data_IF_592052687907
#
_entry.id   IF_592052687907
#
_cell.length_a   1.000
_cell.length_b   1.000
_cell.length_c   1.000
_cell.angle_alpha   90.00
_cell.angle_beta   90.00
_cell.angle_gamma   90.00
#
_symmetry.space_group_name_H-M   'P 1'
#
loop_
_entity.id
_entity.type
_entity.pdbx_description
1 polymer ?
#
# COMPACT_ATOMS: atom_id res chain seq x y z
N UNK A 1 -3.34 -4.09 -39.53
CA UNK A 1 -3.78 -4.10 -40.59
C UNK A 1 -2.91 -4.24 -41.89
N UNK A 2 -2.13 -3.23 -41.62
CA UNK A 2 -1.63 -2.77 -42.94
C UNK A 2 -0.17 -3.75 -43.25
N UNK A 3 0.27 -4.27 -42.36
CA UNK A 3 1.79 -5.19 -42.44
C UNK A 3 1.25 -6.59 -42.72
N UNK A 4 0.18 -7.11 -42.79
CA UNK A 4 -0.80 -8.24 -43.08
C UNK A 4 -1.29 -8.34 -44.84
N UNK A 5 -1.84 -6.34 -44.66
CA UNK A 5 -1.84 -6.48 -46.88
C UNK A 5 -0.55 -6.20 -47.31
N UNK A 6 0.98 -5.63 -47.04
CA UNK A 6 1.99 -5.77 -47.08
C UNK A 6 2.44 -7.02 -47.51
N UNK A 7 2.29 -7.79 -46.86
CA UNK A 7 2.95 -9.23 -47.20
C UNK A 7 1.95 -9.82 -47.78
N UNK A 8 0.95 -10.01 -48.16
CA UNK A 8 -0.04 -10.35 -49.02
C UNK A 8 0.19 -9.79 -50.83
N UNK A 9 0.58 -8.70 -50.59
CA UNK A 9 0.92 -7.96 -52.05
C UNK A 9 2.36 -8.54 -52.28
N UNK A 10 3.25 -8.68 -50.91
CA UNK A 10 5.42 -9.67 -51.72
C UNK A 10 4.90 -10.66 -51.76
N UNK A 11 3.84 -11.40 -51.61
CA UNK A 11 3.73 -12.72 -52.10
C UNK A 11 3.06 -13.02 -53.49
N UNK A 12 1.92 -11.81 -53.49
CA UNK A 12 1.45 -11.80 -54.87
C UNK A 12 2.89 -11.31 -55.91
N UNK A 13 3.33 -10.69 -55.65
CA UNK A 13 4.48 -10.07 -56.29
C UNK A 13 5.79 -11.01 -56.52
N UNK A 14 5.58 -12.21 -55.76
CA UNK A 14 6.68 -13.50 -56.28
C UNK A 14 6.02 -14.15 -56.68
N UNK A 15 4.46 -14.53 -57.27
CA UNK A 15 4.03 -15.41 -57.29
C UNK A 15 4.31 -16.33 -58.81
N UNK A 16 5.14 -15.68 -59.92
CA UNK A 16 6.08 -16.50 -60.94
C UNK A 16 7.01 -17.41 -60.82
N UNK A 17 7.37 -17.02 -59.22
CA UNK A 17 8.39 -17.91 -58.73
C UNK A 17 7.68 -18.94 -58.16
N UNK A 18 6.58 -19.42 -57.60
CA UNK A 18 6.09 -20.03 -56.96
C UNK A 18 5.43 -20.94 -57.76
N UNK A 19 5.10 -22.57 -57.44
CA UNK A 19 4.33 -23.20 -58.01
C UNK A 19 2.67 -22.48 -57.65
N UNK A 20 1.74 -23.03 -58.80
CA UNK A 20 0.88 -22.44 -58.30
C UNK A 20 -0.15 -23.29 -57.33
N UNK A 21 -0.11 -24.66 -57.08
CA UNK A 21 -0.89 -24.86 -55.52
C UNK A 21 -0.54 -24.47 -55.17
N UNK A 22 1.02 -23.96 -54.16
CA UNK A 22 2.11 -23.73 -53.51
C UNK A 22 1.54 -21.72 -53.12
N UNK A 23 1.46 -21.04 -54.32
CA UNK A 23 0.85 -19.79 -54.30
C UNK A 23 -0.86 -19.84 -53.47
N UNK A 24 -1.50 -20.78 -54.06
CA UNK A 24 -3.11 -20.81 -53.58
C UNK A 24 -3.42 -21.11 -52.20
N UNK A 25 -2.29 -22.22 -51.84
CA UNK A 25 -2.07 -22.29 -50.51
C UNK A 25 -1.89 -21.46 -49.48
N UNK A 26 -0.46 -20.95 -49.77
CA UNK A 26 -0.64 -19.61 -48.95
C UNK A 26 -1.35 -18.37 -49.04
N UNK A 27 -2.28 -17.89 -49.81
CA UNK A 27 -3.73 -16.69 -50.03
C UNK A 27 -4.39 -17.41 -48.74
N UNK A 28 -4.84 -18.63 -49.15
CA UNK A 28 -5.78 -19.56 -48.17
C UNK A 28 -5.67 -19.14 -46.94
N UNK A 29 -4.09 -19.59 -46.61
CA UNK A 29 -3.60 -19.73 -45.06
C UNK A 29 -3.56 -18.25 -44.95
N UNK A 30 -3.26 -16.96 -45.68
CA UNK A 30 -3.65 -16.13 -45.16
C UNK A 30 -4.65 -15.29 -45.39
N UNK A 31 -5.78 -15.87 -45.53
CA UNK A 31 -7.30 -15.80 -45.54
C UNK A 31 -7.51 -16.06 -44.62
N UNK A 32 -7.53 -17.34 -43.59
CA UNK A 32 -7.79 -17.64 -42.50
C UNK A 32 -7.19 -16.95 -41.21
N UNK A 33 -5.87 -16.65 -41.19
CA UNK A 33 -5.41 -15.49 -40.56
C UNK A 33 -6.07 -14.26 -40.49
N UNK A 34 -6.11 -13.58 -41.30
CA UNK A 34 -6.94 -12.62 -41.57
C UNK A 34 -8.50 -12.41 -41.33
N UNK A 35 -9.11 -13.80 -41.47
CA UNK A 35 -10.80 -14.04 -41.10
C UNK A 35 -10.00 -14.55 -39.28
N UNK A 36 -9.45 -15.31 -38.95
CA UNK A 36 -9.45 -15.11 -37.35
C UNK A 36 -8.86 -13.78 -36.79
N UNK A 37 -8.21 -13.22 -37.32
CA UNK A 37 -7.70 -11.87 -36.76
C UNK A 37 -9.05 -10.71 -36.33
N UNK A 38 -10.20 -10.76 -37.88
CA UNK A 38 -11.25 -10.37 -37.41
C UNK A 38 -12.34 -10.68 -36.42
N UNK A 39 -12.34 -11.64 -35.59
CA UNK A 39 -13.14 -11.60 -34.69
C UNK A 39 -12.15 -11.27 -33.16
N UNK A 40 -11.05 -10.23 -33.39
CA UNK A 40 -10.70 -9.79 -32.41
C UNK A 40 -11.11 -8.01 -31.90
N UNK A 41 -11.55 -7.37 -33.13
CA UNK A 41 -12.09 -5.99 -32.70
C UNK A 41 -13.02 -5.76 -33.37
N UNK A 42 -13.94 -4.84 -32.74
CA UNK A 42 -15.37 -3.89 -32.66
C UNK A 42 -16.35 -4.34 -31.67
N UNK A 43 -16.45 -5.02 -31.05
CA UNK A 43 -17.69 -4.89 -30.02
C UNK A 43 -17.22 -5.16 -28.23
N UNK A 44 -15.37 -4.58 -27.93
CA UNK A 44 -15.40 -4.49 -26.76
C UNK A 44 -14.54 -3.46 -26.72
N UNK A 45 -15.55 -1.99 -26.19
CA UNK A 45 -14.40 -0.96 -26.11
C UNK A 45 -14.52 -0.87 -24.41
N UNK A 46 -13.54 -1.77 -24.47
CA UNK A 46 -12.62 -1.76 -22.85
C UNK A 46 -12.44 -0.93 -23.01
N UNK A 47 -12.42 0.21 -21.40
CA UNK A 47 -12.24 1.28 -21.20
C UNK A 47 -10.96 1.11 -20.76
N UNK A 48 -10.13 0.97 -21.38
CA UNK A 48 -8.25 0.46 -20.58
C UNK A 48 -8.46 1.74 -19.53
N UNK A 49 -8.41 2.30 -19.93
CA UNK A 49 -8.15 4.03 -18.94
C UNK A 49 -9.16 3.49 -17.71
N UNK A 50 -10.38 3.06 -17.72
CA UNK A 50 -11.05 3.00 -16.39
C UNK A 50 -10.31 1.14 -15.19
N UNK A 51 -9.98 0.15 -16.06
CA UNK A 51 -9.40 -0.48 -15.86
C UNK A 51 -8.10 -0.52 -14.93
N UNK A 52 -7.22 0.71 -15.32
CA UNK A 52 -5.79 0.92 -15.36
C UNK A 52 -6.27 1.61 -14.04
N UNK A 53 -6.73 2.99 -14.06
CA UNK A 53 -8.08 3.56 -12.69
C UNK A 53 -8.12 3.24 -11.42
N UNK A 54 -8.75 1.82 -11.74
CA UNK A 54 -9.19 1.19 -10.14
C UNK A 54 -7.39 -0.35 -9.83
N UNK A 55 -7.01 -0.44 -11.25
CA UNK A 55 -5.70 -1.15 -10.77
C UNK A 55 -5.02 -0.39 -10.05
N UNK A 56 -5.08 0.79 -10.46
CA UNK A 56 -3.65 2.17 -9.55
C UNK A 56 -4.14 2.44 -8.42
N UNK A 57 -5.23 2.48 -7.92
CA UNK A 57 -5.87 2.78 -7.06
C UNK A 57 -6.03 1.47 -5.80
N UNK A 58 -5.84 0.17 -6.14
CA UNK A 58 -6.04 -1.15 -5.42
C UNK A 58 -4.59 -1.36 -4.94
N UNK A 59 -3.77 -0.39 -6.38
CA UNK A 59 -1.79 -0.87 -5.75
C UNK A 59 -1.74 -0.03 -5.05
N UNK A 60 -2.14 1.31 -4.78
CA UNK A 60 -1.85 2.22 -3.62
C UNK A 60 -2.48 1.85 -2.16
N UNK A 61 -3.85 1.58 -2.05
CA UNK A 61 -4.48 0.98 -0.80
C UNK A 61 -3.68 -0.08 -0.54
N UNK A 62 -3.34 -1.32 -0.96
CA UNK A 62 -2.56 -2.27 -0.85
C UNK A 62 -1.35 -1.83 -0.16
N UNK A 63 -0.50 -0.59 -0.76
CA UNK A 63 0.73 -0.23 -0.50
C UNK A 63 0.51 0.44 1.22
N UNK A 64 -0.59 1.20 1.33
CA UNK A 64 -1.00 2.13 2.18
C UNK A 64 -1.04 1.04 3.32
N UNK A 65 -2.11 0.07 3.09
CA UNK A 65 -2.11 -1.65 4.35
C UNK A 65 -0.65 -1.82 4.53
N UNK A 66 0.23 -2.27 3.79
CA UNK A 66 1.34 -2.51 4.48
C UNK A 66 2.18 -2.04 4.64
N UNK A 67 2.24 0.00 4.53
CA UNK A 67 3.08 0.62 5.65
C UNK A 67 2.70 0.76 6.67
N UNK A 68 1.18 0.57 6.83
CA UNK A 68 0.44 0.70 8.40
C UNK A 68 0.71 -0.71 8.98
N UNK A 69 0.87 -1.58 8.52
CA UNK A 69 1.04 -2.85 9.56
C UNK A 69 2.37 -3.06 9.52
N UNK A 70 3.67 -2.59 8.89
CA UNK A 70 4.73 -2.37 8.95
C UNK A 70 5.16 -1.60 9.91
N UNK A 71 4.75 -0.51 10.39
CA UNK A 71 4.46 0.57 11.38
C UNK A 71 4.13 -0.31 12.92
N UNK A 72 2.68 -0.87 12.49
CA UNK A 72 2.27 -1.71 13.94
C UNK A 72 3.21 -2.36 14.40
N UNK A 73 4.38 -3.08 13.60
CA UNK A 73 5.07 -4.13 14.52
C UNK A 73 6.01 -2.95 14.81
N UNK A 74 6.16 -2.00 15.02
CA UNK A 74 7.24 -1.29 16.08
C UNK A 74 6.66 -1.03 17.62
N UNK A 75 5.31 -1.06 17.46
CA UNK A 75 4.37 -0.60 18.96
C UNK A 75 4.26 -1.78 19.87
N UNK A 76 5.19 -1.36 21.23
CA UNK A 76 5.13 -2.20 22.52
C UNK A 76 4.92 -1.56 23.11
N UNK A 77 3.96 -2.21 24.49
CA UNK A 77 3.63 -2.05 25.65
C UNK A 77 5.00 -2.29 26.34
N UNK A 78 5.34 -1.22 27.46
CA UNK A 78 6.47 -1.77 28.51
C UNK A 78 6.12 -1.55 29.79
N UNK A 79 6.39 -2.69 30.52
CA UNK A 79 6.47 -2.65 31.96
C UNK A 79 7.64 -2.63 32.86
N UNK A 80 8.76 -1.68 32.33
CA UNK A 80 9.78 -1.58 32.81
C UNK A 80 10.60 -0.50 31.98
N UNK A 81 10.87 0.56 32.66
CA UNK A 81 11.29 1.63 32.15
C UNK A 81 13.32 1.46 31.91
N UNK A 82 13.49 2.20 30.60
CA UNK A 82 15.35 2.25 30.31
C UNK A 82 15.87 3.46 31.02
N UNK A 83 16.60 3.06 31.48
CA UNK A 83 17.59 4.69 32.38
C UNK A 83 17.04 5.88 31.52
N UNK A 84 17.14 5.76 30.37
CA UNK A 84 16.78 7.12 29.25
C UNK A 84 15.20 7.38 29.29
N UNK A 85 14.39 6.52 29.62
CA UNK A 85 12.68 6.68 29.94
C UNK A 85 12.48 7.24 31.07
N UNK A 86 13.57 6.85 32.58
CA UNK A 86 13.44 7.51 33.56
C UNK A 86 13.76 8.99 33.73
N UNK A 87 15.11 9.44 33.10
CA UNK A 87 15.29 11.26 32.97
C UNK A 87 14.38 11.56 32.26
N UNK A 88 13.60 11.06 31.11
CA UNK A 88 12.91 11.43 30.42
C UNK A 88 11.60 11.52 31.33
N UNK A 89 10.90 10.46 32.43
CA UNK A 89 9.67 11.24 33.28
C UNK A 89 9.96 12.23 34.02
N UNK A 90 11.06 12.32 34.74
CA UNK A 90 11.05 13.48 35.89
C UNK A 90 11.62 14.92 34.81
N UNK A 91 11.98 14.73 33.86
CA UNK A 91 11.57 16.02 32.70
C UNK A 91 10.53 16.67 32.82
N UNK A 92 9.63 15.41 32.38
CA UNK A 92 7.85 15.68 32.02
C UNK A 92 7.24 16.11 32.89
N UNK A 93 7.84 15.07 33.84
CA UNK A 93 6.81 15.23 35.41
C UNK A 93 7.52 16.78 35.65
N UNK A 94 8.74 17.40 35.79
CA UNK A 94 8.84 18.46 36.01
C UNK A 94 8.16 19.42 34.91
N UNK A 95 8.27 19.78 33.64
CA UNK A 95 7.58 20.65 32.76
C UNK A 95 6.03 20.46 33.31
N UNK A 96 5.38 19.22 33.86
CA UNK A 96 3.76 19.30 33.48
C UNK A 96 3.47 19.59 34.96
N UNK A 97 4.94 20.07 35.61
CA UNK A 97 4.40 20.23 37.49
C UNK A 97 4.74 21.78 37.32
N UNK A 98 5.62 22.45 36.38
CA UNK A 98 6.24 23.66 36.55
C UNK A 98 6.99 23.93 37.53
N UNK A 99 7.89 22.75 37.50
CA UNK A 99 8.85 22.98 38.68
C UNK A 99 9.89 23.41 38.17
N UNK A 100 10.11 24.80 37.89
CA UNK A 100 11.23 25.81 37.51
C UNK A 100 12.45 25.54 38.62
N UNK A 101 12.24 25.07 39.83
CA UNK A 101 13.04 25.01 40.42
C UNK A 101 14.03 23.54 40.40
N UNK A 102 13.79 22.56 39.78
CA UNK A 102 14.59 21.77 39.12
C UNK A 102 15.92 21.96 38.21
N UNK A 103 16.91 22.01 38.69
CA UNK A 103 18.21 22.35 37.84
C UNK A 103 18.77 21.46 37.25
N UNK A 104 18.65 19.78 37.76
CA UNK A 104 19.20 18.54 37.71
C UNK A 104 18.34 17.28 37.67
N UNK A 105 18.02 16.80 36.41
CA UNK A 105 17.09 15.94 36.11
C UNK A 105 17.44 14.40 36.59
N UNK A 106 17.56 14.50 38.10
CA UNK A 106 17.80 13.01 38.95
C UNK A 106 17.27 13.16 40.04
N UNK A 107 17.14 11.46 40.43
CA UNK A 107 16.26 11.20 41.25
C UNK A 107 15.97 11.38 42.71
N UNK A 108 17.48 11.88 42.93
CA UNK A 108 17.51 13.09 44.51
C UNK A 108 16.99 14.43 44.18
N UNK A 109 17.62 14.96 43.14
CA UNK A 109 16.93 16.39 42.84
C UNK A 109 15.54 16.48 42.81
N UNK A 110 14.92 15.20 42.34
CA UNK A 110 13.64 15.75 42.12
C UNK A 110 12.79 15.43 43.35
N UNK A 111 13.28 14.77 44.68
CA UNK A 111 12.95 14.22 45.70
C UNK A 111 12.96 15.19 46.61
N UNK A 112 14.14 16.31 46.34
CA UNK A 112 14.57 17.53 47.36
C UNK A 112 13.70 18.80 46.88
N UNK A 113 13.50 18.75 45.55
CA UNK A 113 12.85 19.80 45.36
C UNK A 113 11.23 19.44 45.39
N UNK A 114 10.62 18.41 45.65
CA UNK A 114 9.33 17.91 46.14
C UNK A 114 9.08 17.21 47.23
N UNK A 115 7.54 17.44 47.47
CA UNK A 115 6.78 17.00 48.94
C UNK A 115 6.67 15.41 48.51
N UNK A 116 7.47 14.29 47.27
CA UNK A 116 7.32 13.41 47.08
C UNK A 116 7.59 12.44 47.84
N UNK A 117 7.16 11.10 48.41
CA UNK A 117 7.52 10.23 49.31
C UNK A 117 8.34 9.07 48.45
N UNK A 118 8.22 9.24 46.81
CA UNK A 118 8.97 8.28 45.99
C UNK A 118 8.58 8.63 45.17
N UNK A 119 10.37 8.42 43.93
CA UNK A 119 10.14 8.33 42.52
C UNK A 119 9.28 7.58 41.51
N UNK A 120 8.49 6.42 42.25
CA UNK A 120 8.46 5.37 41.51
C UNK A 120 7.21 5.90 41.17
N UNK A 121 6.27 7.01 42.06
CA UNK A 121 5.03 7.60 41.21
C UNK A 121 5.29 7.79 40.35
N UNK A 122 6.47 9.22 39.65
CA UNK A 122 6.33 9.89 38.99
C UNK A 122 6.66 8.54 37.41
N UNK A 123 7.57 7.54 37.97
CA UNK A 123 7.73 6.58 36.99
C UNK A 123 6.60 5.72 36.53
N UNK A 124 5.65 5.05 37.39
CA UNK A 124 4.65 4.98 37.08
C UNK A 124 3.72 5.58 36.32
N UNK A 125 3.11 6.88 36.59
CA UNK A 125 2.88 8.11 35.60
C UNK A 125 3.38 8.06 34.24
N UNK A 126 4.61 8.10 34.05
CA UNK A 126 4.99 7.72 32.90
C UNK A 126 5.04 6.90 32.07
N UNK A 127 5.05 5.94 32.81
CA UNK A 127 4.70 4.94 31.84
C UNK A 127 3.42 4.29 31.31
N UNK A 128 2.12 4.41 32.29
CA UNK A 128 0.96 4.49 32.24
C UNK A 128 0.99 5.61 30.66
N UNK A 129 0.74 6.66 30.89
CA UNK A 129 0.83 7.52 30.00
C UNK A 129 1.54 7.07 28.30
N UNK A 130 2.86 6.80 28.63
CA UNK A 130 3.28 5.90 27.21
C UNK A 130 2.66 4.85 26.68
N UNK A 131 2.14 3.81 27.74
CA UNK A 131 1.60 2.50 27.68
C UNK A 131 -0.22 3.25 26.28
N UNK A 132 -0.76 4.58 27.06
CA UNK A 132 -1.32 4.49 26.39
C UNK A 132 -1.46 5.68 24.98
N UNK A 133 -0.90 6.01 24.97
CA UNK A 133 -0.43 7.08 23.79
C UNK A 133 0.24 5.70 22.93
N UNK A 134 0.77 3.94 23.17
CA UNK A 134 0.60 2.88 22.30
C UNK A 134 -0.26 2.62 22.12
N UNK A 135 -1.37 2.58 23.38
CA UNK A 135 -2.98 1.80 22.42
C UNK A 135 -3.34 2.94 22.01
N UNK A 136 -3.47 4.36 21.99
CA UNK A 136 -4.20 5.16 20.87
C UNK A 136 -3.16 4.79 19.80
N UNK A 137 -2.48 4.85 19.11
CA UNK A 137 -1.63 4.20 18.17
C UNK A 137 -2.15 3.07 17.13
N UNK A 138 -2.14 1.98 18.30
CA UNK A 138 -2.54 0.57 17.73
C UNK A 138 -4.18 0.90 17.44
N UNK A 139 -4.58 1.37 18.21
CA UNK A 139 -6.28 1.20 17.87
C UNK A 139 -7.06 2.64 16.63
N UNK A 140 -5.78 4.00 16.61
CA UNK A 140 -6.01 5.05 15.33
C UNK A 140 -5.70 3.36 14.21
N UNK A 141 -4.55 2.76 13.91
CA UNK A 141 -4.13 2.30 13.49
C UNK A 141 -5.13 1.05 12.39
N UNK A 142 -5.67 0.46 13.78
CA UNK A 142 -6.67 -0.76 13.32
C UNK A 142 -7.76 -0.27 12.82
N UNK A 143 -8.11 1.42 12.87
CA UNK A 143 -9.51 1.79 12.49
C UNK A 143 -9.24 2.25 11.00
N UNK A 144 -7.85 2.70 11.15
CA UNK A 144 -7.55 3.36 9.38
C UNK A 144 -7.39 1.66 8.50
N UNK A 145 -6.87 0.79 9.12
CA UNK A 145 -6.80 -0.72 8.64
C UNK A 145 -8.39 -1.02 7.83
N UNK A 146 -8.88 -0.62 8.80
CA UNK A 146 -10.76 -0.87 8.48
C UNK A 146 -11.17 -0.61 7.38
N UNK A 147 -11.27 1.01 7.29
CA UNK A 147 -11.17 1.45 6.19
C UNK A 147 -10.56 1.20 5.02
N UNK A 148 -9.20 0.69 5.01
CA UNK A 148 -8.69 0.34 3.80
C UNK A 148 -8.80 -0.70 3.74
N UNK A 149 -9.21 -2.02 3.98
CA UNK A 149 -9.44 -3.07 3.79
C UNK A 149 -10.62 -2.78 2.94
N UNK A 150 -11.86 -2.00 3.48
CA UNK A 150 -12.95 -2.06 2.87
C UNK A 150 -13.06 -1.34 1.69
N UNK A 151 -11.80 -0.19 2.08
CA UNK A 151 -11.79 0.15 0.39
C UNK A 151 -10.97 -0.69 -1.22
N UNK A 152 -9.98 -1.87 -0.78
CA UNK A 152 -9.70 -2.56 -1.11
C UNK A 152 -10.44 -3.70 -1.84
N UNK A 153 -11.68 -4.25 -0.98
CA UNK A 153 -12.31 -5.11 -1.38
C UNK A 153 -13.02 -4.16 -2.61
N UNK A 154 -14.25 -3.08 -2.28
CA UNK A 154 -14.15 -2.25 -2.94
C UNK A 154 -13.79 -2.03 -4.69
N UNK A 155 -12.91 -2.19 -4.41
CA UNK A 155 -11.57 -2.10 -5.65
C UNK A 155 -11.45 -3.31 -6.37
N UNK A 156 -11.31 -4.49 -5.27
CA UNK A 156 -11.26 -5.90 -6.05
C UNK A 156 -12.57 -6.22 -7.06
N UNK A 157 -13.88 -5.74 -6.07
CA UNK A 157 -14.99 -6.04 -6.45
C UNK A 157 -15.40 -5.44 -8.13
N UNK A 158 -14.68 -3.81 -8.26
CA UNK A 158 -15.12 -3.29 -9.25
C UNK A 158 -14.17 -4.23 -10.57
N UNK A 159 -12.75 -3.87 -10.44
CA UNK A 159 -11.99 -4.84 -11.14
C UNK A 159 -13.03 -6.22 -11.55
N UNK A 160 -13.27 -6.99 -10.95
CA UNK A 160 -14.08 -8.55 -11.31
C UNK A 160 -15.03 -7.98 -11.73
N UNK A 161 -15.98 -7.00 -12.01
CA UNK A 161 -16.98 -6.62 -12.55
C UNK A 161 -16.55 -5.99 -13.80
N UNK A 162 -15.46 -4.87 -14.08
CA UNK A 162 -15.05 -4.93 -14.99
C UNK A 162 -14.37 -5.93 -16.10
N UNK A 163 -13.81 -6.87 -15.44
CA UNK A 163 -13.16 -8.29 -16.32
C UNK A 163 -14.33 -9.05 -16.74
N UNK A 164 -15.57 -9.06 -16.42
CA UNK A 164 -16.72 -9.71 -16.66
C UNK A 164 -17.14 -9.56 -17.48
N UNK A 165 -17.14 -8.25 -17.85
CA UNK A 165 -17.27 -7.37 -19.33
C UNK A 165 -16.86 -7.62 -20.26
N UNK A 166 -15.72 -8.51 -20.59
CA UNK A 166 -14.88 -9.10 -21.42
C UNK A 166 -15.61 -10.43 -21.90
#
# INVERSE_FOLDING_TARGET
MEKLTHLMQLIDANSSVLPEGVYLEMCNDLKGVHDNMKGFDDTASYDDVRYAEISHDLHRTVMIIEKIMKRMKGYRFRKRMSKKMKRRAIIDWANQTNLTSLIEYTEEALLECTNLKSVNFVYKWYLDKYNEQIRFKIDSAKDALEDLYSERDLHVESLAYEMRLV
#
